data_IF_752830630135
#
_entry.id   IF_752830630135
#
_cell.length_a   1.000
_cell.length_b   1.000
_cell.length_c   1.000
_cell.angle_alpha   90.00
_cell.angle_beta   90.00
_cell.angle_gamma   90.00
#
_symmetry.space_group_name_H-M   'P 1'
#
loop_
_entity.id
_entity.type
_entity.pdbx_description
1 polymer ?
#
# COMPACT_ATOMS: atom_id res chain seq x y z
N UNK A 1 1.60 11.93 10.70
CA UNK A 1 1.66 10.91 9.69
C UNK A 1 0.60 9.86 8.95
N UNK A 2 0.52 10.03 8.02
CA UNK A 2 -0.27 9.24 7.12
C UNK A 2 -0.11 7.74 6.85
N UNK A 3 -1.27 6.85 7.55
CA UNK A 3 -1.20 5.78 6.23
C UNK A 3 -1.91 5.18 5.16
N UNK A 4 -1.15 4.77 4.38
CA UNK A 4 -1.86 4.55 2.76
C UNK A 4 -1.90 3.27 2.76
N UNK A 5 -3.17 2.38 2.76
CA UNK A 5 -3.19 0.85 2.64
C UNK A 5 -3.48 1.00 1.38
N UNK A 6 -2.98 0.34 0.53
CA UNK A 6 -2.98 -0.33 -0.83
C UNK A 6 -3.18 -2.17 -1.21
N UNK A 7 -4.43 -2.38 -0.62
CA UNK A 7 -4.72 -3.80 -1.02
C UNK A 7 -4.35 -4.01 -2.25
N UNK A 8 -3.70 -5.10 -2.48
CA UNK A 8 -2.86 -5.60 -4.10
C UNK A 8 -3.37 -7.04 -4.41
N UNK A 9 -3.46 -7.12 -5.85
CA UNK A 9 -3.92 -8.71 -5.86
C UNK A 9 -3.43 -8.81 -7.60
N UNK A 10 -2.42 -8.81 -8.28
CA UNK A 10 -2.10 -8.64 -9.74
C UNK A 10 -1.95 -7.62 -10.06
N UNK A 11 -1.58 -6.38 -9.13
CA UNK A 11 -1.63 -5.16 -10.30
C UNK A 11 -0.76 -4.84 -11.35
N UNK A 12 -1.08 -4.54 -12.20
CA UNK A 12 0.35 -4.07 -13.54
C UNK A 12 0.77 -3.00 -13.24
N UNK A 13 0.08 -1.78 -12.80
CA UNK A 13 0.34 -0.41 -12.77
C UNK A 13 0.84 0.20 -11.11
N UNK A 14 1.10 -1.02 -10.54
CA UNK A 14 1.87 -0.49 -8.98
C UNK A 14 3.00 0.66 -9.27
N UNK A 15 3.64 0.66 -10.21
CA UNK A 15 5.24 1.22 -10.69
C UNK A 15 4.44 2.71 -11.10
N UNK A 16 2.79 2.54 -11.78
CA UNK A 16 2.50 4.02 -12.21
C UNK A 16 1.90 4.75 -10.93
N UNK A 17 1.53 4.10 -9.81
CA UNK A 17 0.45 4.66 -8.43
C UNK A 17 1.38 5.33 -7.89
N UNK A 18 2.13 4.24 -6.97
CA UNK A 18 3.21 4.79 -6.03
C UNK A 18 3.72 6.24 -6.46
N UNK A 19 4.87 6.35 -7.60
CA UNK A 19 5.08 7.28 -7.97
C UNK A 19 4.05 9.17 -8.20
N UNK A 20 2.93 8.36 -8.20
CA UNK A 20 1.45 9.37 -8.31
C UNK A 20 1.31 9.92 -6.90
N UNK A 21 1.55 9.04 -5.67
CA UNK A 21 0.89 9.20 -4.70
C UNK A 21 1.71 10.39 -4.15
N UNK A 22 3.03 9.52 -4.50
CA UNK A 22 4.60 10.63 -3.85
C UNK A 22 4.22 12.43 -4.62
N UNK A 23 4.01 12.15 -5.84
CA UNK A 23 3.82 13.44 -6.43
C UNK A 23 2.86 14.44 -5.73
N UNK A 24 1.49 13.73 -5.49
CA UNK A 24 0.38 14.50 -4.57
C UNK A 24 1.11 14.51 -3.27
N UNK A 25 1.52 14.20 -2.68
CA UNK A 25 1.77 13.71 -1.16
C UNK A 25 3.21 14.93 -1.25
N UNK A 26 3.90 15.13 -2.41
CA UNK A 26 5.18 15.94 -2.28
C UNK A 26 5.23 17.10 -1.31
N UNK A 27 4.29 17.90 -1.31
CA UNK A 27 4.14 19.36 -1.50
C UNK A 27 3.87 19.46 -0.15
N UNK A 28 3.14 18.36 0.43
CA UNK A 28 2.59 18.50 2.38
C UNK A 28 3.39 18.22 2.95
N UNK A 29 3.44 18.67 4.25
CA UNK A 29 4.53 19.28 5.22
C UNK A 29 3.99 17.83 6.49
N UNK A 30 3.24 17.03 5.80
CA UNK A 30 3.22 15.56 7.17
C UNK A 30 4.16 14.46 6.13
N UNK A 31 4.34 13.66 7.80
CA UNK A 31 4.71 12.25 6.64
C UNK A 31 3.79 11.16 6.16
N UNK A 32 3.76 10.24 5.47
CA UNK A 32 2.99 9.17 5.35
C UNK A 32 4.40 7.89 4.92
N UNK A 33 3.26 6.53 5.09
CA UNK A 33 3.98 5.51 4.89
C UNK A 33 2.74 4.98 3.88
N UNK A 34 2.96 4.49 2.82
CA UNK A 34 2.28 3.65 2.18
C UNK A 34 2.72 2.11 2.33
N UNK A 35 1.46 1.68 2.57
CA UNK A 35 1.82 0.20 2.93
C UNK A 35 0.71 -0.99 1.73
N UNK A 36 1.24 -1.52 1.50
CA UNK A 36 0.80 -3.16 0.22
C UNK A 36 0.08 -3.97 1.46
N UNK A 37 -1.01 -4.53 1.31
CA UNK A 37 -1.70 -5.70 1.57
C UNK A 37 -1.77 -6.50 0.42
N UNK A 38 -0.41 -7.42 0.35
CA UNK A 38 -0.77 -8.12 -1.29
C UNK A 38 -0.85 -9.53 -1.42
N UNK A 39 -1.42 -9.90 -2.40
CA UNK A 39 -1.61 -11.88 -2.22
C UNK A 39 -2.25 -11.95 -3.98
N UNK A 40 -0.94 -11.63 -4.37
CA UNK A 40 -0.49 -11.96 -5.95
C UNK A 40 0.34 -12.68 -6.00
N UNK A 41 -0.05 -13.81 -7.66
CA UNK A 41 0.94 -14.69 -7.75
C UNK A 41 1.78 -14.41 -8.72
N UNK A 42 1.97 -13.16 -9.11
CA UNK A 42 2.70 -12.38 -9.85
C UNK A 42 3.81 -11.71 -9.31
N UNK A 43 4.78 -10.89 -10.26
CA UNK A 43 5.77 -9.81 -9.78
C UNK A 43 4.97 -8.69 -8.92
N UNK A 44 4.32 -8.39 -8.42
CA UNK A 44 3.57 -7.07 -7.87
C UNK A 44 4.01 -6.66 -6.71
N UNK A 45 4.61 -7.85 -5.65
CA UNK A 45 4.87 -7.50 -4.36
C UNK A 45 6.43 -7.29 -4.58
N UNK A 46 7.27 -7.82 -4.96
CA UNK A 46 8.72 -7.61 -5.33
C UNK A 46 9.23 -6.10 -6.23
N UNK A 47 7.83 -5.36 -7.13
CA UNK A 47 7.91 -4.43 -7.72
C UNK A 47 7.73 -3.32 -6.85
N UNK A 48 6.37 -3.68 -5.96
CA UNK A 48 6.06 -2.54 -4.54
C UNK A 48 7.57 -2.68 -3.86
N UNK A 49 8.17 -3.87 -3.47
CA UNK A 49 9.25 -3.55 -2.08
C UNK A 49 10.60 -2.32 -3.11
N UNK A 50 10.65 -2.82 -4.58
CA UNK A 50 11.50 -1.86 -5.28
C UNK A 50 11.60 -0.39 -4.90
N UNK A 51 9.96 -0.11 -5.59
CA UNK A 51 9.55 1.21 -5.38
C UNK A 51 9.48 1.89 -3.87
N UNK A 52 10.45 0.82 -2.70
CA UNK A 52 10.15 1.10 -1.54
C UNK A 52 9.05 0.91 -0.85
N UNK A 53 7.68 0.24 -0.79
CA UNK A 53 6.36 0.65 -0.30
C UNK A 53 7.03 -0.77 0.39
N UNK A 54 6.71 -0.42 1.72
CA UNK A 54 6.24 -1.87 2.51
C UNK A 54 5.13 -2.49 2.68
N UNK A 55 5.60 -3.81 1.98
CA UNK A 55 4.73 -5.04 1.77
C UNK A 55 4.65 -5.84 2.66
N UNK A 56 3.17 -6.15 3.18
CA UNK A 56 2.77 -7.00 3.60
C UNK A 56 1.94 -8.40 3.22
N UNK A 57 2.38 -9.05 3.17
CA UNK A 57 1.83 -10.61 2.37
C UNK A 57 0.21 -11.32 3.00
N UNK A 58 -0.55 -11.36 2.57
CA UNK A 58 -1.66 -11.09 2.86
C UNK A 58 -2.26 -12.78 3.54
N UNK A 59 -2.57 -12.90 4.64
CA UNK A 59 -2.70 -14.42 5.08
C UNK A 59 -4.26 -15.08 4.42
N UNK A 60 -5.25 -14.28 4.97
CA UNK A 60 -6.38 -14.21 3.75
C UNK A 60 -6.47 -14.27 2.45
N UNK A 61 -7.91 -14.64 1.89
CA UNK A 61 -7.95 -14.14 0.56
C UNK A 61 -9.23 -12.63 0.78
N UNK A 62 -9.74 -12.02 -0.02
CA UNK A 62 -10.59 -11.01 -0.06
C UNK A 62 -10.51 -9.48 0.43
N UNK A 63 -10.63 -8.79 0.28
CA UNK A 63 -10.55 -6.92 0.22
C UNK A 63 -10.62 -6.94 1.29
N UNK A 64 -11.80 -6.91 2.41
CA UNK A 64 -12.04 -6.76 3.63
C UNK A 64 -10.89 -7.30 4.40
N UNK A 65 -10.04 -8.35 4.09
CA UNK A 65 -9.42 -9.09 5.20
C UNK A 65 -7.95 -8.34 4.83
N UNK A 66 -7.67 -7.39 3.73
CA UNK A 66 -6.62 -7.03 3.54
C UNK A 66 -6.41 -5.78 4.17
N UNK A 67 -7.61 -4.93 3.89
CA UNK A 67 -8.08 -3.66 4.40
C UNK A 67 -7.78 -4.28 6.34
N UNK A 68 -8.32 -4.87 6.69
CA UNK A 68 -8.38 -5.57 8.39
C UNK A 68 -6.78 -5.76 8.76
N UNK A 69 -5.89 -6.22 8.09
CA UNK A 69 -4.72 -6.55 8.15
C UNK A 69 -3.61 -5.18 7.96
N UNK A 70 -4.31 -4.40 7.30
CA UNK A 70 -3.53 -2.83 6.54
C UNK A 70 -3.75 -2.31 8.02
N UNK A 71 -4.78 -2.20 8.16
CA UNK A 71 -5.48 -0.97 9.48
C UNK A 71 -4.52 -1.70 10.67
N UNK A 72 -4.70 -2.83 10.87
CA UNK A 72 -3.53 -3.34 11.97
C UNK A 72 -1.58 -3.20 12.15
N UNK A 73 -1.88 -2.76 10.74
CA UNK A 73 -0.21 -2.64 10.48
C UNK A 73 0.59 -1.40 10.52
N UNK A 74 -0.81 -0.50 10.12
CA UNK A 74 -0.90 1.61 9.93
C UNK A 74 -0.20 2.00 11.46
N UNK A 75 0.81 2.63 11.06
CA UNK A 75 1.21 3.20 12.40
C UNK A 75 0.36 4.87 12.12
N UNK A 76 0.54 5.05 11.09
CA UNK A 76 -0.27 6.49 11.21
C UNK A 76 -1.42 7.30 11.46
N UNK A 77 -1.91 7.87 11.24
CA UNK A 77 -3.45 8.75 11.36
C UNK A 77 -3.44 9.94 10.81
N UNK A 78 -4.67 10.13 10.26
CA UNK A 78 -5.75 9.23 9.63
C UNK A 78 -5.13 8.21 8.85
N UNK A 79 -5.74 6.89 8.38
CA UNK A 79 -5.81 6.11 7.44
C UNK A 79 -6.37 6.15 6.68
N UNK A 80 -6.03 6.07 5.64
CA UNK A 80 -6.77 6.10 4.17
C UNK A 80 -6.25 4.76 3.40
N UNK A 81 -7.17 4.24 2.78
CA UNK A 81 -7.16 3.18 2.10
C UNK A 81 -7.88 3.70 0.51
N UNK A 82 -7.40 2.62 -0.54
CA UNK A 82 -7.55 3.34 -2.19
C UNK A 82 -6.99 2.21 -2.90
N UNK A 83 -6.89 1.75 -3.70
CA UNK A 83 -6.76 0.93 -5.40
C UNK A 83 -6.08 1.43 -6.15
#
# INVERSE_FOLDING_TARGET
>A
MISIIIPTRNEPMVEELVPRIRQVLKNQTCDYEILAVDKSDDDTPERLRHLGVRVIEQKDTGLGRAILEGLKAASGDPVIVMD
#
